data_IF_831909496166
#
_entry.id   IF_831909496166
#
_cell.length_a   1.000
_cell.length_b   1.000
_cell.length_c   1.000
_cell.angle_alpha   90.00
_cell.angle_beta   90.00
_cell.angle_gamma   90.00
#
_symmetry.space_group_name_H-M   'P 1'
#
loop_
_entity.id
_entity.type
_entity.pdbx_description
1 polymer ?
#
# COMPACT_ATOMS: atom_id res chain seq x y z
N UNK A 1 31.75 -13.68 -3.28
CA UNK A 1 30.48 -13.71 -3.71
C UNK A 1 29.38 -14.03 -3.04
N UNK A 2 28.42 -13.75 -1.98
CA UNK A 2 27.75 -14.27 -1.32
C UNK A 2 26.69 -14.23 -2.43
N UNK A 3 26.41 -15.83 -2.85
CA UNK A 3 25.39 -16.39 -4.05
C UNK A 3 23.70 -16.43 -3.12
N UNK A 4 23.10 -15.50 -3.01
CA UNK A 4 21.87 -15.44 -2.96
C UNK A 4 20.93 -16.11 -3.91
N UNK A 5 20.02 -16.81 -3.50
CA UNK A 5 19.59 -17.90 -4.10
C UNK A 5 18.59 -16.90 -4.46
N UNK A 6 18.66 -16.87 -6.37
CA UNK A 6 17.84 -16.00 -7.00
C UNK A 6 16.40 -16.29 -6.45
N UNK A 7 15.15 -16.13 -6.00
CA UNK A 7 13.74 -16.58 -5.05
C UNK A 7 13.48 -17.29 -6.96
N UNK A 8 13.53 -18.40 -6.85
CA UNK A 8 12.38 -19.45 -8.19
C UNK A 8 11.36 -18.45 -8.50
N UNK A 9 11.20 -17.99 -9.64
CA UNK A 9 10.26 -17.21 -10.50
C UNK A 9 8.85 -17.75 -9.84
N UNK A 10 8.47 -17.12 -8.87
CA UNK A 10 7.18 -17.27 -8.22
C UNK A 10 6.87 -16.65 -8.99
N UNK A 11 5.61 -17.68 -10.23
CA UNK A 11 4.51 -17.33 -11.11
C UNK A 11 3.21 -16.85 -10.15
N UNK A 12 3.16 -15.25 -10.02
CA UNK A 12 2.48 -14.97 -9.39
C UNK A 12 1.40 -14.52 -10.64
N UNK A 13 0.31 -15.36 -10.77
CA UNK A 13 -0.50 -15.18 -11.86
C UNK A 13 -1.72 -14.09 -11.49
N UNK A 14 -1.02 -12.98 -11.66
CA UNK A 14 -1.43 -11.54 -11.66
C UNK A 14 -2.70 -11.12 -12.46
N UNK A 15 -3.52 -11.61 -13.03
CA UNK A 15 -4.21 -11.85 -13.93
C UNK A 15 -5.83 -11.85 -13.24
N UNK A 16 -7.02 -10.24 -13.64
CA UNK A 16 -8.24 -10.17 -13.34
C UNK A 16 -7.92 -9.42 -12.17
N UNK A 17 -7.18 -8.20 -11.83
CA UNK A 17 -7.41 -7.27 -11.14
C UNK A 17 -8.14 -6.10 -11.85
N UNK A 18 -8.55 -5.15 -11.20
CA UNK A 18 -8.94 -3.73 -11.68
C UNK A 18 -8.00 -2.87 -11.08
N UNK A 19 -7.85 -1.54 -11.46
CA UNK A 19 -7.37 -0.11 -10.96
C UNK A 19 -8.37 0.12 -9.78
N UNK A 20 -7.29 0.28 -8.50
CA UNK A 20 -8.11 0.53 -7.23
C UNK A 20 -9.34 1.97 -6.98
N UNK A 21 -9.39 3.04 -7.95
CA UNK A 21 -9.75 4.20 -7.78
C UNK A 21 -9.63 5.06 -9.42
N UNK A 22 -11.07 5.42 -9.27
CA UNK A 22 -11.21 6.91 -10.29
C UNK A 22 -11.00 8.20 -10.74
N UNK A 23 -9.66 8.30 -9.21
CA UNK A 23 -9.07 9.58 -8.83
C UNK A 23 -8.32 9.61 -10.12
N UNK A 24 -7.09 8.74 -10.44
CA UNK A 24 -6.15 8.82 -11.91
C UNK A 24 -5.43 7.85 -11.55
N UNK A 25 -4.58 7.97 -12.73
CA UNK A 25 -3.11 6.55 -12.27
C UNK A 25 -2.10 7.00 -12.07
N UNK A 26 -1.63 8.28 -11.80
CA UNK A 26 -0.42 8.79 -11.76
C UNK A 26 0.08 7.93 -9.64
N UNK A 27 1.06 7.75 -9.96
CA UNK A 27 1.76 7.14 -8.52
C UNK A 27 2.19 8.19 -8.02
N UNK A 28 2.62 8.69 -6.99
CA UNK A 28 3.27 9.71 -5.98
C UNK A 28 4.23 9.43 -5.29
N UNK A 29 4.33 8.09 -4.77
CA UNK A 29 5.47 7.19 -4.22
C UNK A 29 5.04 5.58 -4.65
N UNK A 30 6.52 5.30 -4.86
CA UNK A 30 6.28 3.67 -5.13
C UNK A 30 6.48 2.48 -4.50
N UNK A 31 6.21 1.07 -4.40
CA UNK A 31 6.74 -0.04 -3.75
C UNK A 31 8.15 0.31 -3.46
N UNK A 32 8.54 -0.09 -1.75
CA UNK A 32 9.84 -0.23 -1.32
C UNK A 32 10.23 1.04 -1.41
N UNK A 33 10.22 2.40 -1.50
CA UNK A 33 10.50 3.68 -1.78
C UNK A 33 10.84 3.96 0.19
N UNK A 34 12.10 3.97 0.10
CA UNK A 34 12.70 4.23 1.22
C UNK A 34 12.04 4.84 2.10
N UNK A 35 11.36 5.31 3.66
CA UNK A 35 10.86 6.02 4.14
C UNK A 35 12.03 6.03 5.63
N UNK A 36 12.05 6.92 6.70
CA UNK A 36 12.59 7.01 7.64
C UNK A 36 12.77 6.06 8.87
N UNK A 37 11.84 5.36 8.76
CA UNK A 37 11.74 4.29 9.54
C UNK A 37 11.28 2.27 9.01
N UNK A 38 11.00 2.64 7.32
CA UNK A 38 10.53 1.23 6.97
C UNK A 38 10.52 2.07 5.17
N UNK A 39 10.07 0.80 4.95
CA UNK A 39 10.20 0.60 3.60
C UNK A 39 8.29 1.31 3.05
N UNK A 40 8.27 1.84 1.74
CA UNK A 40 6.63 1.50 1.55
C UNK A 40 6.26 0.81 1.04
N UNK A 41 5.19 -0.27 1.72
CA UNK A 41 4.34 -1.09 1.59
C UNK A 41 3.79 -1.32 0.32
N UNK A 42 3.49 -0.26 -0.43
CA UNK A 42 2.44 -0.38 -1.64
C UNK A 42 2.56 0.84 -2.52
N UNK A 43 1.80 1.06 -2.87
CA UNK A 43 1.60 2.41 -3.88
C UNK A 43 0.74 3.79 -3.65
N UNK A 44 1.09 4.64 -3.69
CA UNK A 44 0.68 5.91 -3.96
C UNK A 44 -0.09 6.29 -5.12
N UNK A 45 -1.36 6.63 -5.08
CA UNK A 45 -2.14 7.05 -6.08
C UNK A 45 -2.86 8.30 -5.74
N UNK A 46 -2.01 9.59 -6.76
CA UNK A 46 -2.76 11.05 -6.71
C UNK A 46 -4.18 11.12 -6.82
N UNK A 47 -4.89 11.61 -6.01
CA UNK A 47 -6.38 12.46 -6.02
C UNK A 47 -6.17 14.02 -6.28
N UNK A 48 -4.84 14.05 -6.65
CA UNK A 48 -4.81 15.69 -7.18
C UNK A 48 -5.13 16.82 -5.66
N UNK A 49 -4.40 16.36 -4.91
CA UNK A 49 -5.15 16.93 -3.74
C UNK A 49 -6.70 16.92 -3.10
N UNK A 50 -7.48 16.18 -4.06
CA UNK A 50 -8.92 16.35 -3.74
C UNK A 50 -9.61 15.09 -2.86
N UNK A 51 -10.38 14.91 -2.02
CA UNK A 51 -11.02 14.01 -1.66
C UNK A 51 -11.82 13.77 -2.09
N UNK A 52 -13.11 12.16 -1.82
CA UNK A 52 -14.01 11.73 -2.40
C UNK A 52 -13.90 11.07 -3.21
N UNK A 53 -13.49 10.53 -4.24
CA UNK A 53 -12.98 9.53 -5.03
C UNK A 53 -13.60 7.98 -4.55
N UNK A 54 -14.27 7.24 -5.71
CA UNK A 54 -14.20 6.14 -5.77
C UNK A 54 -13.03 5.28 -5.29
N UNK A 55 -13.30 4.48 -4.44
CA UNK A 55 -12.02 3.53 -4.36
C UNK A 55 -13.06 1.86 -4.35
N UNK A 56 -12.24 1.02 -5.36
CA UNK A 56 -12.82 0.08 -5.77
C UNK A 56 -12.22 -1.02 -5.25
N UNK A 57 -13.27 -2.40 -4.85
CA UNK A 57 -12.69 -3.72 -4.44
C UNK A 57 -11.84 -3.91 -5.90
N UNK A 58 -10.65 -4.17 -5.88
CA UNK A 58 -9.76 -4.64 -7.07
C UNK A 58 -10.13 -6.20 -7.71
N UNK A 59 -10.68 -6.72 -6.93
CA UNK A 59 -11.32 -8.09 -7.26
C UNK A 59 -11.95 -8.70 -6.50
N UNK A 60 -13.09 -9.80 -6.83
CA UNK A 60 -13.54 -10.48 -6.03
C UNK A 60 -13.48 -11.30 -4.60
N UNK A 61 -14.23 -10.93 -3.28
CA UNK A 61 -13.55 -11.28 -2.03
C UNK A 61 -14.84 -10.88 -1.06
N UNK A 62 -14.01 -10.81 0.26
CA UNK A 62 -14.75 -10.35 1.21
C UNK A 62 -13.81 -9.35 2.05
N UNK A 63 -14.42 -8.65 2.81
CA UNK A 63 -14.19 -7.75 4.37
C UNK A 63 -13.37 -8.43 5.35
N UNK A 64 -12.05 -8.30 5.40
CA UNK A 64 -11.80 -9.36 6.36
C UNK A 64 -11.25 -8.41 7.75
N UNK A 65 -10.73 -7.06 7.60
CA UNK A 65 -10.39 -6.12 8.55
C UNK A 65 -10.87 -4.45 8.07
N UNK A 66 -11.27 -3.90 9.12
CA UNK A 66 -11.27 -2.37 9.43
C UNK A 66 -10.92 -1.96 10.28
N UNK A 67 -9.69 -1.42 10.23
CA UNK A 67 -8.71 -0.60 11.42
C UNK A 67 -9.03 0.88 11.13
N UNK A 68 -9.13 1.09 12.27
CA UNK A 68 -9.56 2.67 12.29
C UNK A 68 -8.93 3.23 13.53
N UNK A 69 -8.03 4.29 13.11
CA UNK A 69 -6.71 5.33 13.87
C UNK A 69 -7.08 6.43 14.13
N UNK A 70 -6.94 7.68 14.52
CA UNK A 70 -6.74 9.05 14.63
C UNK A 70 -5.35 8.88 13.69
N UNK A 71 -4.07 8.57 13.88
CA UNK A 71 -3.54 8.85 13.07
C UNK A 71 -2.61 7.86 12.25
N UNK A 72 -1.00 7.53 11.55
CA UNK A 72 -0.65 6.35 10.44
C UNK A 72 -1.43 6.65 8.91
N UNK A 73 -2.01 5.60 9.37
CA UNK A 73 -2.95 5.08 7.96
C UNK A 73 -4.56 5.24 8.12
N UNK A 74 -4.79 5.97 8.92
CA UNK A 74 -6.44 6.50 9.31
C UNK A 74 -7.12 5.11 9.55
N UNK A 75 -8.21 5.41 8.50
CA UNK A 75 -8.97 4.24 7.95
C UNK A 75 -8.61 3.67 7.30
N UNK A 76 -8.55 2.17 7.15
CA UNK A 76 -8.30 1.00 6.02
C UNK A 76 -9.18 0.00 6.07
N UNK A 77 -9.02 -0.32 4.85
CA UNK A 77 -10.20 -1.70 4.85
C UNK A 77 -8.96 -2.88 4.11
N UNK A 78 -9.50 -3.81 4.26
CA UNK A 78 -8.54 -4.82 3.89
C UNK A 78 -9.32 -6.12 3.43
N UNK A 79 -9.49 -6.71 2.11
CA UNK A 79 -10.22 -7.23 1.22
C UNK A 79 -9.73 -8.68 1.20
N UNK A 80 -10.10 -10.01 1.34
CA UNK A 80 -9.17 -10.65 0.84
C UNK A 80 -9.87 -11.31 -0.29
N UNK A 81 -8.88 -12.11 -1.00
CA UNK A 81 -9.49 -12.57 -2.37
C UNK A 81 -9.86 -13.75 -2.46
N UNK A 82 -10.60 -14.25 -3.22
CA UNK A 82 -10.73 -15.80 -4.07
C UNK A 82 -9.12 -16.59 -4.40
N UNK A 83 -7.99 -15.56 -4.72
CA UNK A 83 -7.02 -16.50 -5.10
C UNK A 83 -5.57 -16.10 -3.91
N UNK A 84 -6.53 -15.78 -2.56
CA UNK A 84 -5.13 -15.61 -1.58
C UNK A 84 -4.83 -14.74 -1.14
N UNK A 85 -4.91 -13.74 -2.12
CA UNK A 85 -4.15 -12.18 -1.85
C UNK A 85 -4.88 -11.43 -0.92
N UNK A 86 -4.70 -10.36 -0.35
CA UNK A 86 -5.04 -9.38 0.09
C UNK A 86 -5.05 -7.86 -0.33
N UNK A 87 -6.09 -7.14 -0.94
CA UNK A 87 -6.06 -5.96 -1.33
C UNK A 87 -6.20 -4.91 -0.09
N UNK A 88 -5.07 -4.04 0.64
CA UNK A 88 -5.25 -2.69 1.78
C UNK A 88 -5.24 -1.59 1.17
N UNK A 89 -5.89 -0.47 1.26
CA UNK A 89 -6.99 0.02 0.95
C UNK A 89 -6.37 1.78 2.39
N UNK A 90 -5.79 2.77 2.02
CA UNK A 90 -6.09 3.77 3.48
C UNK A 90 -6.04 5.12 3.34
N UNK A 91 -5.78 5.90 4.10
CA UNK A 91 -6.04 7.02 4.46
C UNK A 91 -7.64 7.30 3.73
N UNK A 92 -8.71 6.90 4.13
CA UNK A 92 -9.51 6.52 3.60
C UNK A 92 -10.86 7.99 4.22
N UNK A 93 -11.56 8.35 3.15
CA UNK A 93 -12.31 9.22 3.99
C UNK A 93 -13.63 8.30 4.65
N UNK A 94 -14.09 7.58 4.05
CA UNK A 94 -15.08 6.72 4.38
C UNK A 94 -15.39 5.73 3.80
N UNK A 95 -16.24 4.55 4.38
CA UNK A 95 -16.90 2.95 3.62
C UNK A 95 -17.70 3.54 3.25
N UNK A 96 -18.61 2.53 2.33
CA UNK A 96 -19.68 1.89 1.54
C UNK A 96 -20.65 1.23 1.82
N UNK A 97 -21.50 1.23 1.71
CA UNK A 97 -22.36 0.50 1.64
C UNK A 97 -23.05 -0.27 3.37
N UNK A 98 -22.92 -1.86 3.42
CA UNK A 98 -22.59 -2.96 4.79
C UNK A 98 -21.19 -2.65 5.38
N UNK A 99 -20.29 -2.11 4.84
CA UNK A 99 -18.98 -1.89 5.61
C UNK A 99 -19.04 -0.49 6.04
N UNK A 100 -19.65 0.42 5.37
CA UNK A 100 -20.04 1.65 6.26
C UNK A 100 -21.41 1.81 7.28
N UNK A 101 -21.91 0.63 7.65
CA UNK A 101 -23.29 0.32 8.36
C UNK A 101 -22.53 -0.32 9.97
N UNK A 102 -21.66 -1.75 9.36
CA UNK A 102 -20.96 -2.21 10.19
C UNK A 102 -19.64 -1.29 11.09
N UNK A 103 -19.25 -0.57 10.25
CA UNK A 103 -17.95 0.24 11.17
C UNK A 103 -19.30 1.17 12.12
N UNK A 104 -20.21 1.67 11.76
CA UNK A 104 -21.08 2.87 12.18
C UNK A 104 -21.60 2.09 13.61
N UNK A 105 -21.84 0.42 13.42
CA UNK A 105 -22.45 0.00 14.81
C UNK A 105 -21.32 -0.37 16.00
N UNK A 106 -20.12 -1.07 15.04
CA UNK A 106 -19.12 -0.82 16.19
C UNK A 106 -19.17 -0.22 16.73
N UNK A 107 -18.60 1.22 16.30
CA UNK A 107 -18.12 2.37 16.88
C UNK A 107 -19.52 3.45 17.80
N UNK A 108 -20.61 2.54 17.39
CA UNK A 108 -21.64 3.16 18.61
C UNK A 108 -21.35 1.97 19.44
N UNK A 109 -21.29 0.67 19.27
CA UNK A 109 -20.77 -0.54 20.30
C UNK A 109 -20.23 -0.06 21.49
N UNK A 110 -18.73 0.25 20.99
CA UNK A 110 -17.58 0.59 21.57
C UNK A 110 -18.00 1.82 22.44
N UNK A 111 -18.28 2.53 21.94
CA UNK A 111 -18.34 4.07 22.38
C UNK A 111 -17.42 5.00 21.96
N UNK A 112 -16.26 4.53 21.06
CA UNK A 112 -14.91 4.99 20.50
C UNK A 112 -14.67 5.04 18.99
N UNK A 113 -14.21 6.23 18.49
CA UNK A 113 -14.03 6.18 17.17
C UNK A 113 -12.74 5.02 16.47
N UNK A 114 -11.72 4.51 17.39
CA UNK A 114 -10.76 3.92 17.24
C UNK A 114 -11.45 2.19 17.33
N UNK A 115 -11.23 1.48 16.17
CA UNK A 115 -11.84 0.22 16.30
C UNK A 115 -10.74 -0.52 15.42
N UNK A 116 -10.82 -1.83 15.32
CA UNK A 116 -10.24 -3.07 14.60
C UNK A 116 -11.44 -3.69 14.90
N UNK A 117 -11.89 -3.65 13.45
CA UNK A 117 -13.16 -4.62 13.44
C UNK A 117 -12.26 -5.85 12.39
N UNK A 118 -12.53 -7.43 13.06
CA UNK A 118 -11.81 -8.24 12.11
C UNK A 118 -13.10 -9.37 11.82
N UNK A 119 -12.94 -9.98 10.75
CA UNK A 119 -14.01 -10.99 10.55
C UNK A 119 -13.09 -12.09 9.88
N UNK A 120 -13.20 -13.57 10.56
CA UNK A 120 -12.55 -14.80 10.61
C UNK A 120 -13.37 -15.48 9.27
N UNK A 121 -14.67 -15.07 8.67
CA UNK A 121 -15.53 -15.44 7.95
C UNK A 121 -15.45 -14.36 6.99
N UNK A 122 -16.57 -14.77 5.76
CA UNK A 122 -16.96 -14.05 4.61
C UNK A 122 -18.51 -13.71 5.22
N UNK A 123 -18.08 -12.63 6.04
CA UNK A 123 -19.68 -11.35 6.42
C UNK A 123 -19.90 -10.93 5.78
N UNK A 124 -19.08 -9.85 4.90
CA UNK A 124 -19.29 -8.81 4.34
C UNK A 124 -19.05 -9.14 3.16
N UNK A 125 -19.47 -9.63 1.38
CA UNK A 125 -18.58 -9.98 0.43
C UNK A 125 -19.19 -8.43 -0.62
N UNK A 126 -18.08 -8.76 -1.33
CA UNK A 126 -17.38 -7.61 -2.41
C UNK A 126 -17.99 -8.13 -3.78
N UNK A 127 -17.93 -7.90 -4.20
CA UNK A 127 -17.76 -7.70 -6.48
C UNK A 127 -16.56 -6.45 -6.37
N UNK A 128 -15.98 -7.68 -7.50
CA UNK A 128 -14.58 -6.60 -8.31
C UNK A 128 -15.22 -5.47 -9.07
N UNK A 129 -14.80 -3.89 -9.22
CA UNK A 129 -14.98 -3.15 -9.25
C UNK A 129 -16.41 -2.30 -8.50
N UNK A 130 -16.64 -2.66 -7.57
CA UNK A 130 -17.78 -2.35 -6.41
C UNK A 130 -16.99 -1.54 -5.93
N UNK A 131 -17.80 -0.14 -5.29
CA UNK A 131 -17.56 0.93 -4.31
C UNK A 131 -17.82 0.91 -3.17
N UNK A 132 -16.40 0.20 -2.57
CA UNK A 132 -16.48 0.00 -0.95
C UNK A 132 -16.00 1.18 -0.08
N UNK A 133 -15.26 2.23 -0.82
CA UNK A 133 -14.87 3.34 0.10
C UNK A 133 -15.20 5.27 -0.65
N UNK A 134 -14.05 5.46 -0.33
CA UNK A 134 -13.65 7.29 -1.01
C UNK A 134 -12.52 7.49 -0.36
N UNK A 135 -11.71 7.82 -1.26
CA UNK A 135 -10.58 8.37 -1.24
C UNK A 135 -10.51 9.60 0.22
N UNK A 136 -9.39 9.47 0.82
CA UNK A 136 -9.29 10.81 1.68
C UNK A 136 -8.02 11.20 2.56
N UNK A 137 -8.20 11.72 3.31
CA UNK A 137 -7.02 12.23 4.47
C UNK A 137 -6.93 12.04 5.83
N UNK A 138 -7.38 10.76 6.18
CA UNK A 138 -7.41 10.29 7.21
C UNK A 138 -5.96 10.02 7.80
N UNK A 139 -5.90 9.92 9.28
CA UNK A 139 -4.13 9.87 9.64
C UNK A 139 -3.22 10.70 9.20
N UNK A 140 -1.80 10.36 8.45
CA UNK A 140 -1.23 10.97 7.68
C UNK A 140 -0.88 11.72 6.32
N UNK A 141 -0.74 13.16 6.37
CA UNK A 141 -0.20 13.39 5.06
C UNK A 141 -1.31 13.88 4.21
N UNK A 142 -1.58 14.54 2.86
CA UNK A 142 -2.60 15.08 1.99
C UNK A 142 -3.24 14.10 1.17
N UNK A 143 -4.29 14.71 0.74
CA UNK A 143 -5.42 13.58 0.29
C UNK A 143 -4.28 12.90 -0.78
N UNK A 144 -4.46 11.32 -0.70
CA UNK A 144 -4.02 10.58 -1.75
C UNK A 144 -4.71 9.02 -1.12
N UNK A 145 -4.42 7.86 -2.23
CA UNK A 145 -4.93 6.80 -1.70
C UNK A 145 -3.60 5.90 -1.67
N UNK A 146 -3.81 5.44 -0.49
CA UNK A 146 -2.17 4.07 -0.53
C UNK A 146 -3.37 2.93 -0.41
N UNK A 147 -2.41 2.26 -1.61
CA UNK A 147 -2.72 0.70 -2.05
C UNK A 147 -1.91 0.32 -1.83
N UNK A 148 -2.13 -1.12 -0.84
CA UNK A 148 -1.05 -2.68 -1.00
C UNK A 148 -1.95 -3.51 -2.08
N UNK A 149 -0.79 -4.88 -2.03
CA UNK A 149 -1.47 -6.28 -2.11
C UNK A 149 0.03 -7.02 -1.87
N UNK A 150 -0.68 -7.92 -0.22
CA UNK A 150 -0.70 -8.23 0.67
C UNK A 150 -0.39 -9.78 -0.02
N UNK A 151 0.64 -11.16 0.21
CA UNK A 151 0.57 -12.29 -0.30
C UNK A 151 -0.44 -13.29 1.02
N UNK A 152 -0.75 -13.84 1.49
CA UNK A 152 -1.98 -15.03 2.12
C UNK A 152 -0.86 -14.77 3.68
N UNK A 153 0.28 -14.54 3.86
CA UNK A 153 1.34 -14.66 5.23
C UNK A 153 1.05 -12.73 5.78
N UNK A 154 0.40 -11.89 5.10
CA UNK A 154 0.57 -10.85 4.60
C UNK A 154 1.96 -9.67 4.14
N UNK A 155 2.54 -10.73 3.91
CA UNK A 155 3.79 -10.12 2.95
C UNK A 155 2.90 -8.88 2.39
N UNK A 156 3.69 -7.81 2.06
CA UNK A 156 3.66 -6.63 1.00
C UNK A 156 4.49 -7.35 -0.57
N UNK A 157 3.12 -7.07 -1.53
CA UNK A 157 3.86 -7.07 -2.91
C UNK A 157 3.71 -6.44 -3.84
N UNK A 158 4.98 -6.21 -4.40
CA UNK A 158 4.65 -5.09 -5.19
C UNK A 158 3.56 -5.32 -6.25
N UNK A 159 2.68 -3.62 -6.19
CA UNK A 159 1.22 -4.21 -7.10
C UNK A 159 1.92 -3.65 -8.45
N UNK A 160 3.05 -3.20 -8.99
CA UNK A 160 3.15 -2.98 -10.35
C UNK A 160 3.56 -4.60 -10.79
N UNK A 161 3.52 -5.46 -10.23
CA UNK A 161 4.16 -6.55 -10.58
C UNK A 161 2.42 -7.07 -11.79
N UNK A 162 1.17 -6.71 -11.03
CA UNK A 162 -0.19 -7.37 -11.68
C UNK A 162 -0.20 -6.33 -12.67
N UNK A 163 -0.51 -6.79 -13.62
CA UNK A 163 -0.51 -6.28 -15.68
C UNK A 163 -1.55 -5.55 -15.25
N UNK A 164 -2.67 -5.40 -14.48
CA UNK A 164 -3.77 -4.43 -14.44
C UNK A 164 -3.42 -3.26 -14.16
N UNK A 165 -1.99 -3.39 -13.06
CA UNK A 165 -1.70 -1.69 -12.48
C UNK A 165 -0.64 -1.40 -13.10
N UNK A 166 -0.37 -1.47 -14.46
CA UNK A 166 1.01 -1.35 -15.05
C UNK A 166 0.77 0.09 -15.55
N UNK A 167 1.37 1.11 -15.55
CA UNK A 167 1.97 2.30 -15.39
C UNK A 167 3.48 2.48 -16.18
N UNK A 168 2.78 3.44 -17.68
CA UNK A 168 3.71 3.82 -18.56
C UNK A 168 4.64 4.68 -18.17
N UNK A 169 5.87 4.42 -17.54
CA UNK A 169 7.00 5.14 -17.26
C UNK A 169 8.11 5.18 -18.77
N UNK A 170 8.25 6.32 -18.60
CA UNK A 170 9.40 6.37 -20.06
C UNK A 170 10.76 7.03 -19.65
N UNK A 171 10.92 7.27 -18.35
CA UNK A 171 11.69 8.13 -17.43
C UNK A 171 12.73 7.75 -17.13
N UNK A 172 13.64 7.02 -17.95
CA UNK A 172 15.03 6.08 -17.28
C UNK A 172 15.45 6.94 -15.82
N UNK A 173 15.96 6.12 -14.86
CA UNK A 173 16.37 6.47 -13.39
C UNK A 173 18.03 7.23 -13.85
N UNK A 174 17.91 7.94 -12.87
CA UNK A 174 18.93 8.98 -12.60
C UNK A 174 19.43 8.46 -11.26
N UNK A 175 21.14 8.17 -11.05
CA UNK A 175 21.87 8.34 -10.19
C UNK A 175 22.45 10.05 -9.53
N UNK A 176 21.38 10.66 -8.64
CA UNK A 176 22.08 11.48 -8.24
C UNK A 176 23.04 11.59 -6.96
N UNK A 177 22.70 10.73 -6.68
CA UNK A 177 24.12 10.49 -5.27
C UNK A 177 24.11 9.27 -4.71
N UNK A 178 24.99 8.59 -4.55
CA UNK A 178 25.98 7.45 -3.80
C UNK A 178 26.02 7.74 -2.52
N UNK A 179 25.89 7.04 -1.33
CA UNK A 179 26.66 7.21 -0.52
C UNK A 179 27.09 5.53 0.12
N UNK A 180 28.55 5.98 0.10
CA UNK A 180 29.09 4.33 0.64
C UNK A 180 29.24 4.67 2.18
N UNK A 181 28.36 4.34 3.25
CA UNK A 181 28.74 3.98 4.80
C UNK A 181 29.43 2.66 5.12
N UNK A 182 30.35 2.83 6.30
CA UNK A 182 31.06 1.36 7.63
C UNK A 182 29.79 0.81 7.88
N UNK A 183 29.50 -0.48 7.80
CA UNK A 183 28.51 -0.81 8.54
C UNK A 183 29.04 -1.14 9.55
N UNK A 184 30.29 -1.43 10.20
CA UNK A 184 30.25 -1.74 11.29
C UNK A 184 31.31 -0.65 12.09
N UNK A 185 31.61 -0.33 13.18
CA UNK A 185 32.46 -0.03 14.45
C UNK A 185 34.08 0.06 13.94
N UNK A 186 34.88 -1.74 13.39
CA UNK A 186 35.96 -1.41 12.60
C UNK A 186 35.96 -1.32 10.94
N UNK A 187 34.65 -0.72 10.36
CA UNK A 187 34.99 -0.51 8.49
C UNK A 187 34.76 1.12 8.40
N UNK A 188 35.82 1.33 7.48
CA UNK A 188 35.98 2.57 7.22
C UNK A 188 35.60 2.97 5.60
N UNK A 189 35.47 3.90 4.71
CA UNK A 189 35.74 4.03 3.76
C UNK A 189 36.44 5.02 3.52
N UNK A 190 37.57 5.06 3.11
CA UNK A 190 38.77 6.07 2.60
C UNK A 190 39.00 6.26 4.02
N UNK A 191 39.75 5.37 5.07
CA UNK A 191 40.68 5.45 6.23
C UNK A 191 39.30 6.63 7.10
N UNK A 192 37.90 6.65 6.63
CA UNK A 192 37.31 7.07 7.42
C UNK A 192 36.06 6.44 8.32
N UNK A 193 35.41 6.38 9.19
CA UNK A 193 34.52 5.83 9.95
C UNK A 193 33.26 6.69 9.49
N UNK A 194 33.35 7.88 8.96
CA UNK A 194 32.04 8.55 8.35
C UNK A 194 31.53 8.46 6.84
N UNK A 195 30.48 8.23 6.62
CA UNK A 195 29.61 8.18 5.26
C UNK A 195 30.45 8.92 3.94
N UNK A 196 31.02 8.33 3.00
CA UNK A 196 31.13 9.64 1.68
C UNK A 196 30.32 9.46 0.61
N UNK A 197 29.91 10.81 0.56
CA UNK A 197 28.54 10.59 -0.74
C UNK A 197 29.15 11.46 -2.09
N UNK A 198 28.93 10.42 -3.40
CA UNK A 198 29.29 10.98 -4.26
C UNK A 198 27.95 11.35 -5.11
N UNK A 199 28.46 12.61 -5.82
CA UNK A 199 27.11 13.36 -6.59
C UNK A 199 27.34 13.95 -8.16
N UNK A 200 28.51 13.56 -8.63
CA UNK A 200 28.65 13.33 -9.80
C UNK A 200 28.70 12.06 -10.84
N UNK A 201 28.02 11.67 -11.20
CA UNK A 201 28.32 10.40 -12.40
C UNK A 201 28.40 11.44 -13.97
N UNK A 202 29.07 10.15 -14.39
CA UNK A 202 29.43 11.03 -16.27
C UNK A 202 27.91 10.54 -16.66
#
# INVERSE_FOLDING_TARGET
>A
LINYPRPDSVKYNFRGYVWPTDASRKITSSFAEYRSAHFHGGIDISTNGVKGYSVFAVRDGYVSRVPITPNGYGKMLFLTHDDGYVSTYAHLQGFTGEIAKAVREEQRRRGTYAINLAYDTPVIRVKQGEVVARTGDSGFGPPHLHFEIRDENLNPVNPMLFNSFQIRDAIPPSIRRLMIAPLSYNSTVENSAKPRYFSRFP
#
